data_IF_375117493891
#
_entry.id   IF_375117493891
#
_cell.length_a   1.000
_cell.length_b   1.000
_cell.length_c   1.000
_cell.angle_alpha   90.00
_cell.angle_beta   90.00
_cell.angle_gamma   90.00
#
_symmetry.space_group_name_H-M   'P 1'
#
loop_
_entity.id
_entity.type
_entity.pdbx_description
1 polymer ?
#
# COMPACT_ATOMS: atom_id res chain seq x y z
N UNK A 1 8.31 17.66 6.62
CA UNK A 1 9.68 17.47 7.86
C UNK A 1 11.04 17.96 6.87
N UNK A 2 12.15 18.56 7.70
CA UNK A 2 13.16 19.03 7.43
C UNK A 2 14.25 17.84 6.96
N UNK A 3 13.60 16.85 5.66
CA UNK A 3 14.98 15.87 5.66
C UNK A 3 14.77 15.37 4.51
N UNK A 4 15.80 14.95 3.55
CA UNK A 4 15.36 14.30 2.30
C UNK A 4 14.81 13.20 2.29
N UNK A 5 13.70 12.84 1.08
CA UNK A 5 13.29 11.11 0.93
C UNK A 5 11.90 11.46 1.58
N UNK A 6 11.10 10.34 1.54
CA UNK A 6 9.79 10.29 2.02
C UNK A 6 9.62 8.63 2.64
N UNK A 7 8.64 8.65 3.07
CA UNK A 7 8.26 7.22 3.77
C UNK A 7 6.99 6.54 4.08
N UNK A 8 6.43 6.65 2.64
CA UNK A 8 4.90 6.19 1.99
C UNK A 8 4.57 4.93 3.05
N UNK A 9 3.05 4.94 3.83
CA UNK A 9 2.52 3.57 3.92
C UNK A 9 1.77 2.75 3.21
N UNK A 10 1.46 1.68 3.05
CA UNK A 10 -0.37 1.69 2.17
C UNK A 10 -0.87 1.84 2.88
N UNK A 11 -2.01 2.07 2.07
CA UNK A 11 -3.36 2.53 3.03
C UNK A 11 -3.80 3.96 2.79
N UNK A 12 -2.37 4.40 2.50
CA UNK A 12 -1.86 6.28 2.68
C UNK A 12 -2.30 6.44 1.05
N UNK A 13 -2.80 8.27 0.97
CA UNK A 13 -3.16 8.52 0.10
C UNK A 13 -2.08 8.07 -1.45
N UNK A 14 -0.72 8.13 -1.24
CA UNK A 14 0.09 8.11 -2.13
C UNK A 14 0.62 6.44 -2.27
N UNK A 15 -0.26 5.94 -1.66
CA UNK A 15 -0.41 4.11 -1.89
C UNK A 15 -1.17 3.83 -1.38
N UNK A 16 -2.69 3.50 -2.00
CA UNK A 16 -3.58 3.43 -1.27
C UNK A 16 -4.20 2.10 -1.17
N UNK A 17 -3.46 0.84 -1.76
CA UNK A 17 -3.45 -0.42 -1.50
C UNK A 17 -3.03 -0.74 -0.22
N UNK A 18 -3.71 -1.24 0.50
CA UNK A 18 -3.45 -1.68 1.75
C UNK A 18 -2.78 -3.28 1.83
N UNK A 19 -3.08 -3.90 0.79
CA UNK A 19 -2.36 -5.16 0.41
C UNK A 19 -0.72 -5.28 0.76
N UNK A 20 -0.39 -4.12 -0.12
CA UNK A 20 1.17 -3.95 -0.40
C UNK A 20 2.11 -4.18 0.95
N UNK A 21 1.15 -3.97 2.37
CA UNK A 21 1.84 -4.79 3.33
C UNK A 21 1.96 -5.92 3.39
N UNK A 22 1.33 -7.04 2.80
CA UNK A 22 1.75 -8.40 2.55
C UNK A 22 3.82 -8.61 1.93
N UNK A 23 3.50 -7.66 1.36
CA UNK A 23 4.94 -7.79 0.50
C UNK A 23 5.87 -7.30 1.50
N UNK A 24 5.64 -6.28 1.81
CA UNK A 24 6.37 -5.78 3.18
C UNK A 24 6.95 -6.74 4.21
N UNK A 25 5.95 -6.96 4.36
CA UNK A 25 6.40 -8.22 5.73
C UNK A 25 6.42 -9.33 5.61
N UNK A 26 6.29 -10.00 4.18
CA UNK A 26 7.20 -10.68 3.51
C UNK A 26 8.57 -10.87 3.75
N UNK A 27 8.59 -9.70 3.10
CA UNK A 27 10.06 -9.40 2.43
C UNK A 27 11.16 -9.02 3.92
N UNK A 28 10.70 -8.73 5.04
CA UNK A 28 11.17 -8.12 6.53
C UNK A 28 11.13 -9.56 7.32
N UNK A 29 10.38 -10.74 6.87
CA UNK A 29 9.87 -11.75 8.16
C UNK A 29 9.05 -10.87 9.18
N UNK A 30 8.51 -9.72 9.57
CA UNK A 30 7.87 -9.07 10.42
C UNK A 30 7.38 -9.84 11.24
N UNK A 31 6.16 -10.11 10.87
CA UNK A 31 5.53 -11.47 11.80
C UNK A 31 6.30 -11.97 13.33
N UNK A 32 7.64 -12.82 12.60
CA UNK A 32 8.66 -13.79 12.69
C UNK A 32 9.51 -12.78 13.87
N UNK A 33 10.09 -12.08 13.58
CA UNK A 33 11.24 -11.12 13.67
C UNK A 33 10.55 -10.01 14.68
N UNK A 34 9.45 -9.38 14.50
CA UNK A 34 9.14 -8.35 15.84
C UNK A 34 7.51 -8.51 16.11
N UNK A 35 6.72 -9.45 16.09
CA UNK A 35 5.30 -10.05 16.80
C UNK A 35 4.46 -9.04 15.92
N UNK A 36 4.59 -8.37 15.09
CA UNK A 36 3.31 -7.47 14.17
C UNK A 36 2.70 -8.53 13.51
N UNK A 37 1.47 -8.27 13.67
CA UNK A 37 0.60 -9.59 12.59
C UNK A 37 -0.06 -8.27 11.57
N UNK A 38 -0.45 -8.95 10.61
CA UNK A 38 -1.64 -8.40 9.25
C UNK A 38 -2.68 -9.44 9.76
N UNK A 39 -4.08 -8.59 10.15
CA UNK A 39 -5.37 -9.03 9.77
C UNK A 39 -5.80 -9.27 8.50
N UNK A 40 -6.66 -10.18 8.20
CA UNK A 40 -7.54 -10.27 6.68
C UNK A 40 -7.76 -9.70 6.25
N UNK A 41 -7.85 -8.23 6.59
CA UNK A 41 -8.00 -6.69 5.92
C UNK A 41 -6.87 -5.54 6.20
N UNK A 42 -5.47 -6.13 6.48
CA UNK A 42 -3.97 -6.08 6.13
C UNK A 42 -4.38 -4.53 7.44
N UNK A 43 -5.15 -4.45 8.37
CA UNK A 43 -4.96 -3.73 9.60
C UNK A 43 -3.26 -4.40 10.65
N UNK A 44 -2.60 -3.66 11.13
CA UNK A 44 -1.44 -4.35 12.05
C UNK A 44 -2.25 -4.45 13.35
N UNK A 45 -1.65 -5.64 14.01
CA UNK A 45 -2.06 -6.11 15.44
C UNK A 45 -0.76 -6.39 16.03
N UNK A 46 0.08 -5.15 17.22
CA UNK A 46 -0.90 -4.90 17.57
C UNK A 46 -1.17 -2.93 17.01
N UNK A 47 -2.62 -2.51 17.24
CA UNK A 47 -2.91 -1.46 16.98
C UNK A 47 -1.79 -0.24 16.91
N UNK A 48 -0.92 0.02 17.48
CA UNK A 48 0.04 1.00 17.93
C UNK A 48 1.17 0.61 17.25
N UNK A 49 1.13 0.28 15.91
CA UNK A 49 2.11 0.17 14.81
C UNK A 49 2.00 0.53 13.31
N UNK A 50 2.93 0.76 13.07
CA UNK A 50 3.73 1.80 11.53
C UNK A 50 4.49 0.85 10.87
N UNK A 51 4.06 1.32 9.35
CA UNK A 51 4.54 0.08 8.67
C UNK A 51 4.66 1.26 7.29
N UNK A 52 5.71 1.25 6.76
CA UNK A 52 5.74 1.49 5.45
C UNK A 52 7.18 1.48 4.67
N UNK A 53 7.36 2.65 3.20
CA UNK A 53 8.59 2.09 2.05
C UNK A 53 9.44 3.32 2.64
N UNK A 54 10.91 3.33 2.33
CA UNK A 54 12.03 4.98 2.20
C UNK A 54 12.29 4.83 1.27
N UNK A 55 11.89 6.42 1.02
CA UNK A 55 12.57 6.44 -0.37
C UNK A 55 13.34 8.34 -0.65
N UNK A 56 14.80 7.27 -0.79
CA UNK A 56 15.53 8.50 -0.57
C UNK A 56 15.70 9.64 -1.79
N UNK A 57 14.99 9.88 -2.92
CA UNK A 57 15.69 10.57 -4.45
C UNK A 57 15.03 12.13 -3.67
N UNK A 58 15.74 13.00 -3.73
CA UNK A 58 15.70 14.00 -3.24
C UNK A 58 14.42 14.97 -4.02
N UNK A 59 13.76 14.52 -5.13
CA UNK A 59 12.82 14.86 -5.78
C UNK A 59 11.22 14.14 -5.21
N UNK A 60 11.32 13.23 -4.35
CA UNK A 60 10.55 12.03 -3.97
C UNK A 60 9.59 12.75 -2.66
N UNK A 61 8.38 12.87 -3.22
CA UNK A 61 7.54 13.76 -2.57
C UNK A 61 6.04 13.23 -2.17
N UNK A 62 5.42 13.45 -1.37
CA UNK A 62 4.18 12.85 -1.20
C UNK A 62 3.01 13.43 -2.13
N UNK A 63 2.46 12.41 -2.84
CA UNK A 63 1.25 12.90 -3.50
C UNK A 63 0.00 11.75 -3.53
N UNK A 64 -1.05 12.43 -3.47
CA UNK A 64 -2.28 11.50 -3.63
C UNK A 64 -2.89 10.82 -5.07
N UNK A 65 -2.69 9.52 -5.08
CA UNK A 65 -3.01 8.73 -6.09
C UNK A 65 -4.02 9.13 -6.88
N UNK A 66 -5.12 9.67 -6.42
CA UNK A 66 -6.28 10.29 -7.12
C UNK A 66 -7.86 9.22 -7.44
N UNK A 67 -8.06 9.32 -8.59
CA UNK A 67 -9.08 8.79 -8.94
C UNK A 67 -8.61 8.07 -10.46
N UNK A 68 -8.57 6.70 -10.57
CA UNK A 68 -8.06 5.85 -11.74
C UNK A 68 -9.05 5.49 -12.59
N UNK A 69 -8.72 5.10 -13.66
CA UNK A 69 -9.73 4.74 -14.33
C UNK A 69 -10.05 3.32 -14.90
N UNK A 70 -10.72 2.68 -15.69
CA UNK A 70 -10.52 0.59 -15.79
C UNK A 70 -9.62 0.42 -16.44
N UNK A 71 -8.85 1.32 -17.60
CA UNK A 71 -7.40 0.66 -18.18
C UNK A 71 -6.37 0.43 -16.70
N UNK A 72 -6.27 1.68 -15.99
CA UNK A 72 -5.81 1.24 -14.74
C UNK A 72 -5.62 0.19 -13.75
N UNK A 73 -6.86 0.28 -13.62
CA UNK A 73 -7.30 -1.04 -12.18
C UNK A 73 -7.40 -2.26 -13.04
N UNK A 74 -7.53 -2.50 -14.47
CA UNK A 74 -7.14 -3.67 -15.26
C UNK A 74 -5.53 -4.24 -15.49
N UNK A 75 -5.13 -3.18 -15.55
CA UNK A 75 -3.23 -3.44 -15.98
C UNK A 75 -2.86 -4.00 -14.24
N UNK A 76 -3.29 -3.01 -13.29
CA UNK A 76 -3.19 -3.54 -11.82
C UNK A 76 -3.83 -4.87 -11.79
N UNK A 77 -4.62 -5.24 -11.92
CA UNK A 77 -5.03 -6.60 -11.38
C UNK A 77 -4.44 -7.63 -12.01
N UNK A 78 -3.96 -7.57 -13.29
CA UNK A 78 -2.54 -8.02 -14.32
C UNK A 78 -1.25 -8.35 -13.70
N UNK A 79 -1.17 -7.54 -13.33
CA UNK A 79 0.27 -7.59 -12.63
C UNK A 79 0.24 -8.01 -11.00
N UNK A 80 -0.45 -7.97 -10.03
CA UNK A 80 -0.98 -8.53 -9.13
C UNK A 80 -1.82 -10.22 -9.22
N UNK A 81 -2.08 -10.77 -10.53
CA UNK A 81 -2.72 -11.78 -10.96
C UNK A 81 -3.67 -11.90 -10.25
N UNK A 82 -4.42 -10.86 -9.77
CA UNK A 82 -6.20 -10.60 -9.25
C UNK A 82 -7.22 -10.78 -10.43
N UNK A 83 -8.29 -11.71 -10.08
CA UNK A 83 -9.59 -11.51 -10.95
C UNK A 83 -9.64 -9.51 -10.50
N UNK A 84 -10.18 -9.20 -11.90
CA UNK A 84 -10.41 -7.81 -11.19
C UNK A 84 -11.31 -7.24 -10.16
N UNK A 85 -12.45 -7.79 -10.06
CA UNK A 85 -13.53 -7.72 -9.11
C UNK A 85 -12.77 -7.33 -7.77
N UNK A 86 -11.60 -8.32 -7.41
CA UNK A 86 -11.12 -7.90 -6.17
C UNK A 86 -9.65 -7.21 -6.32
N UNK A 87 -9.15 -6.29 -7.57
CA UNK A 87 -8.31 -5.30 -7.59
C UNK A 87 -9.28 -4.10 -7.02
N UNK A 88 -10.62 -3.95 -7.81
CA UNK A 88 -11.53 -2.82 -7.55
C UNK A 88 -12.27 -2.89 -5.92
N UNK A 89 -12.35 -3.84 -5.76
CA UNK A 89 -12.77 -4.38 -3.89
C UNK A 89 -11.63 -3.22 -3.25
N UNK A 90 -10.25 -3.42 -2.92
CA UNK A 90 -9.27 -2.99 -2.54
C UNK A 90 -9.28 -1.40 -3.33
N UNK A 91 -9.28 -0.86 -4.17
CA UNK A 91 -9.15 0.30 -4.87
C UNK A 91 -10.37 0.89 -5.00
N UNK A 92 -11.23 0.40 -4.52
CA UNK A 92 -12.53 1.30 -4.36
C UNK A 92 -12.55 2.89 -4.14
N UNK A 93 -11.85 3.24 -3.02
CA UNK A 93 -12.31 4.48 -2.82
C UNK A 93 -11.35 5.29 -3.75
N UNK A 94 -10.50 4.68 -4.69
CA UNK A 94 -9.46 5.45 -6.31
C UNK A 94 -10.72 5.25 -7.17
N UNK A 95 -11.34 4.22 -7.40
CA UNK A 95 -11.88 4.20 -8.83
C UNK A 95 -12.91 5.64 -9.61
N UNK A 96 -12.66 5.96 -10.61
CA UNK A 96 -13.71 6.71 -11.26
C UNK A 96 -14.88 5.89 -11.40
N UNK A 97 -15.99 6.96 -10.83
CA UNK A 97 -17.58 6.34 -11.04
C UNK A 97 -18.35 6.19 -12.37
#
# INVERSE_FOLDING_TARGET
ERYQGIRPAPGYPACPDHTEKRTLFDLLAAENAIGVHLTENFAMTPAASVSGFYFSHPQASYFGLGKIGSDQVTSYAGRKQWPIDVAERWLRPNLVG
#
